data_IF_224853828093
#
_entry.id   IF_224853828093
#
_cell.length_a   1.000
_cell.length_b   1.000
_cell.length_c   1.000
_cell.angle_alpha   90.00
_cell.angle_beta   90.00
_cell.angle_gamma   90.00
#
_symmetry.space_group_name_H-M   'P 1'
#
loop_
_entity.id
_entity.type
_entity.pdbx_description
1 polymer ?
#
# COMPACT_ATOMS: atom_id res chain seq x y z
N UNK A 1 -6.07 -16.45 18.01
CA UNK A 1 -5.15 -15.71 16.69
C UNK A 1 -4.68 -16.61 15.89
N UNK A 2 -5.25 -16.73 14.89
CA UNK A 2 -5.12 -17.69 13.54
C UNK A 2 -3.96 -16.75 12.92
N UNK A 3 -3.28 -17.91 12.24
CA UNK A 3 -1.99 -17.31 11.34
C UNK A 3 -2.51 -15.77 10.48
N UNK A 4 -3.89 -16.15 9.93
CA UNK A 4 -4.49 -15.16 9.36
C UNK A 4 -4.49 -13.94 9.80
N UNK A 5 -4.95 -13.78 10.89
CA UNK A 5 -5.05 -12.48 11.73
C UNK A 5 -3.36 -12.27 11.88
N UNK A 6 -2.32 -12.58 11.67
CA UNK A 6 -1.46 -12.15 12.33
C UNK A 6 -1.04 -11.49 10.79
N UNK A 7 -1.41 -12.23 9.94
CA UNK A 7 -0.96 -11.73 8.51
C UNK A 7 -1.65 -10.28 8.25
N UNK A 8 -3.09 -10.54 8.36
CA UNK A 8 -3.91 -9.04 8.39
C UNK A 8 -3.49 -7.68 9.57
N UNK A 9 -3.13 -8.20 10.70
CA UNK A 9 -3.02 -7.03 11.84
C UNK A 9 -1.43 -6.31 10.97
N UNK A 10 -0.60 -7.20 10.69
CA UNK A 10 0.84 -6.86 10.24
C UNK A 10 0.46 -6.04 9.35
N UNK A 11 -0.55 -6.91 7.54
CA UNK A 11 -0.81 -5.65 6.68
C UNK A 11 -1.71 -4.29 7.62
N UNK A 12 -2.10 -4.20 8.00
CA UNK A 12 -2.74 -2.74 8.78
C UNK A 12 -1.69 -1.97 9.46
N UNK A 13 -0.65 -2.52 9.83
CA UNK A 13 0.52 -2.23 11.24
C UNK A 13 1.17 -1.07 9.80
N UNK A 14 1.76 -2.17 8.38
CA UNK A 14 2.05 -1.48 7.29
C UNK A 14 1.60 -0.23 6.65
N UNK A 15 0.67 -0.45 7.12
CA UNK A 15 -0.46 0.91 6.37
C UNK A 15 -0.29 1.87 7.23
N UNK A 16 -0.63 2.37 8.40
CA UNK A 16 -0.07 2.51 9.31
C UNK A 16 0.76 3.56 9.36
N UNK A 17 2.33 2.75 9.30
CA UNK A 17 3.53 2.86 9.26
C UNK A 17 3.42 3.74 8.05
N UNK A 18 2.99 3.51 7.11
CA UNK A 18 3.54 4.40 5.58
C UNK A 18 2.59 5.93 5.87
N UNK A 19 1.27 5.68 6.39
CA UNK A 19 0.36 6.68 6.99
C UNK A 19 1.22 7.83 8.35
N UNK A 20 1.95 7.23 8.64
CA UNK A 20 2.84 7.97 10.10
C UNK A 20 3.94 8.41 9.37
N UNK A 21 4.40 8.23 8.41
CA UNK A 21 5.98 8.49 7.90
C UNK A 21 5.28 9.94 6.78
N UNK A 22 4.20 9.57 6.46
CA UNK A 22 3.71 11.09 5.45
C UNK A 22 3.02 11.69 6.42
N UNK A 23 2.91 11.14 7.18
CA UNK A 23 1.92 12.75 8.62
C UNK A 23 3.55 13.21 9.16
N UNK A 24 4.37 12.49 9.07
CA UNK A 24 5.37 13.25 9.57
C UNK A 24 6.61 13.85 8.91
N UNK A 25 6.37 13.71 7.53
CA UNK A 25 7.13 14.36 6.50
C UNK A 25 8.28 13.50 5.85
N UNK A 26 8.45 12.51 6.71
CA UNK A 26 9.71 11.45 6.32
C UNK A 26 9.60 11.01 4.99
N UNK A 27 8.38 10.94 4.09
CA UNK A 27 7.79 10.44 2.97
C UNK A 27 7.19 11.15 2.35
N UNK A 28 7.16 11.38 1.05
CA UNK A 28 5.88 11.94 0.59
C UNK A 28 4.85 11.46 -0.31
N UNK A 29 3.78 11.69 -0.79
CA UNK A 29 2.72 10.64 -1.74
C UNK A 29 3.55 10.74 -2.70
N UNK A 30 4.28 11.28 -3.08
CA UNK A 30 5.02 11.17 -4.73
C UNK A 30 5.94 9.96 -4.35
N UNK A 31 6.84 10.03 -3.65
CA UNK A 31 7.17 8.74 -3.46
C UNK A 31 7.25 7.37 -3.35
N UNK A 32 7.93 6.16 -3.92
CA UNK A 32 7.05 4.91 -4.58
C UNK A 32 7.27 3.98 -2.93
N UNK A 33 7.90 4.51 -1.92
CA UNK A 33 8.41 3.84 -0.91
C UNK A 33 6.36 4.10 -0.29
N UNK A 34 5.57 5.05 -0.40
CA UNK A 34 4.70 5.15 0.38
C UNK A 34 3.84 3.81 -0.69
N UNK A 35 3.48 4.42 -1.59
CA UNK A 35 2.90 3.34 -2.48
C UNK A 35 3.06 1.96 -2.20
N UNK A 36 4.76 1.51 -2.18
CA UNK A 36 5.00 0.27 -2.36
C UNK A 36 4.51 -0.35 -1.11
N UNK A 37 4.75 0.17 0.43
CA UNK A 37 4.29 0.26 1.47
C UNK A 37 3.02 -0.55 1.84
N UNK A 38 2.21 1.00 1.51
CA UNK A 38 0.56 0.27 1.26
C UNK A 38 0.09 -0.58 0.28
N UNK A 39 0.72 -1.21 -0.72
CA UNK A 39 0.38 -2.25 -1.99
C UNK A 39 0.59 -2.95 -0.88
N UNK A 40 2.05 -3.32 -0.34
CA UNK A 40 1.81 -4.79 0.66
C UNK A 40 1.35 -4.97 1.59
N UNK A 41 0.93 -3.51 2.80
CA UNK A 41 -0.13 -3.53 4.01
C UNK A 41 -1.29 -4.20 3.19
N UNK A 42 -1.83 -3.91 1.87
CA UNK A 42 -3.29 -3.95 1.74
C UNK A 42 -3.15 -5.33 1.03
N UNK A 43 -2.35 -5.92 0.61
CA UNK A 43 -2.29 -7.01 -0.12
C UNK A 43 -2.27 -8.24 1.11
N UNK A 44 -1.51 -7.98 1.99
CA UNK A 44 -1.56 -8.68 3.76
C UNK A 44 -2.69 -9.01 4.06
N UNK A 45 -3.52 -7.95 4.20
CA UNK A 45 -5.38 -7.72 4.38
C UNK A 45 -5.99 -8.86 3.58
N UNK A 46 -5.77 -8.35 2.37
CA UNK A 46 -6.80 -8.60 1.42
C UNK A 46 -6.50 -10.61 1.72
N UNK A 47 -5.43 -11.08 1.78
CA UNK A 47 -4.83 -12.52 2.23
C UNK A 47 -5.50 -12.99 3.28
N UNK A 48 -5.20 -12.10 4.30
CA UNK A 48 -6.38 -12.79 5.37
C UNK A 48 -8.20 -12.42 5.32
N UNK A 49 -8.57 -12.17 4.26
CA UNK A 49 -10.11 -11.61 4.56
C UNK A 49 -10.48 -13.05 3.65
N UNK A 50 -9.47 -13.63 2.52
CA UNK A 50 -9.84 -14.82 2.26
C UNK A 50 -10.28 -15.83 3.09
N UNK A 51 -9.88 -15.47 4.17
CA UNK A 51 -10.22 -16.77 5.59
C UNK A 51 -11.30 -16.53 6.51
N UNK A 52 -11.30 -14.68 6.51
CA UNK A 52 -12.46 -14.60 7.54
C UNK A 52 -13.01 -13.08 6.53
N UNK A 53 -13.94 -13.63 5.41
CA UNK A 53 -14.38 -12.04 4.53
C UNK A 53 -15.35 -11.44 5.30
N UNK A 54 -14.55 -10.31 5.32
CA UNK A 54 -15.47 -8.82 5.41
C UNK A 54 -15.59 -7.66 4.55
N UNK A 55 -16.89 -8.14 3.44
CA UNK A 55 -17.05 -7.23 2.53
C UNK A 55 -16.33 -5.84 2.61
N UNK A 56 -17.12 -4.65 3.13
CA UNK A 56 -16.27 -3.68 3.74
C UNK A 56 -14.90 -3.37 3.56
N UNK A 57 -14.25 -4.23 4.37
CA UNK A 57 -12.77 -4.42 4.46
C UNK A 57 -11.91 -4.88 3.14
N UNK A 58 -12.49 -5.69 2.74
CA UNK A 58 -12.24 -6.11 0.94
C UNK A 58 -11.82 -5.12 0.00
N UNK A 59 -13.50 -4.53 -0.26
CA UNK A 59 -13.37 -3.09 -0.90
C UNK A 59 -12.53 -2.25 -0.58
N UNK A 60 -12.75 -1.61 0.49
CA UNK A 60 -11.29 -0.55 0.92
C UNK A 60 -10.03 -0.94 0.42
N UNK A 61 -9.58 -2.39 0.68
CA UNK A 61 -8.03 -2.68 0.76
C UNK A 61 -7.71 -3.16 -0.90
N UNK A 62 -8.88 -3.48 -1.59
CA UNK A 62 -8.52 -3.65 -2.73
C UNK A 62 -8.51 -2.20 -3.26
N UNK A 63 -9.21 -1.34 -3.45
CA UNK A 63 -8.88 0.23 -3.85
C UNK A 63 -7.81 0.75 -3.16
N UNK A 64 -7.29 0.52 -2.20
CA UNK A 64 -5.55 0.99 -1.53
C UNK A 64 -4.93 0.33 -2.79
N UNK A 65 -4.81 -1.09 -3.17
CA UNK A 65 -3.78 -1.95 -3.66
C UNK A 65 -3.90 -1.28 -5.07
N UNK A 66 -5.02 -1.04 -5.54
CA UNK A 66 -4.98 -0.26 -6.98
C UNK A 66 -4.19 0.87 -7.03
N UNK A 67 -5.08 1.86 -5.99
CA UNK A 67 -3.87 3.35 -5.97
C UNK A 67 -2.71 3.23 -5.46
N UNK A 68 -2.03 2.29 -4.71
CA UNK A 68 -0.95 2.20 -4.66
C UNK A 68 -0.09 1.82 -5.90
N UNK A 69 -0.95 0.56 -6.64
CA UNK A 69 -0.20 0.38 -8.10
C UNK A 69 -0.13 1.33 -8.70
N UNK A 70 -1.04 2.48 -8.91
CA UNK A 70 -0.95 3.88 -9.97
C UNK A 70 0.42 4.10 -9.61
N UNK A 71 0.22 4.73 -8.30
CA UNK A 71 1.31 5.64 -7.59
C UNK A 71 2.73 4.89 -7.92
N UNK A 72 3.12 4.06 -8.21
CA UNK A 72 4.52 2.98 -8.03
C UNK A 72 4.06 3.50 -9.80
N UNK A 73 3.23 3.19 -10.67
CA UNK A 73 3.27 3.24 -12.43
C UNK A 73 3.57 4.57 -12.74
N UNK A 74 3.10 5.67 -11.53
CA UNK A 74 3.24 7.06 -11.92
C UNK A 74 4.53 7.73 -11.85
N UNK A 75 4.95 6.73 -10.92
CA UNK A 75 6.69 7.01 -10.47
C UNK A 75 7.39 6.44 -11.24
N UNK A 76 7.40 5.78 -12.15
CA UNK A 76 8.07 5.57 -13.66
C UNK A 76 8.42 5.82 -14.24
N UNK A 77 6.68 6.21 -14.42
CA UNK A 77 7.24 7.23 -15.81
C UNK A 77 7.34 8.59 -15.92
N UNK A 78 7.44 9.32 -14.39
CA UNK A 78 7.89 10.56 -14.01
C UNK A 78 9.07 10.31 -13.98
N UNK A 79 10.55 9.37 -13.60
CA UNK A 79 11.69 8.88 -13.96
C UNK A 79 12.03 8.91 -15.11
N UNK A 80 11.14 8.28 -16.00
CA UNK A 80 11.34 8.10 -17.27
C UNK A 80 11.87 8.83 -17.94
N UNK A 81 10.59 9.77 -17.78
CA UNK A 81 10.58 11.60 -19.16
C UNK A 81 11.47 12.43 -18.12
N UNK A 82 12.22 12.43 -17.10
CA UNK A 82 12.93 13.21 -16.25
C UNK A 82 14.88 13.11 -17.37
N UNK A 83 14.81 11.23 -17.29
CA UNK A 83 15.91 10.81 -18.62
C UNK A 83 15.68 11.42 -19.32
N UNK A 84 15.12 11.48 -20.13
CA UNK A 84 14.73 11.97 -21.66
C UNK A 84 15.18 12.96 -21.62
N UNK A 85 14.97 14.04 -20.69
CA UNK A 85 15.15 15.65 -20.71
C UNK A 85 16.52 16.12 -20.27
N UNK A 86 17.52 15.04 -20.00
CA UNK A 86 18.82 15.29 -19.85
C UNK A 86 19.41 14.93 -20.96
#
# INVERSE_FOLDING_TARGET
>A
MEWFDIVGVTGALLIVTAYFLLQTEKISNQSPSFSIINALGALLILISLCFEFNLAAFFIEFFWLLISVYGVWKWIRLQADLEKTN
#
